data_IF_260355059061
#
_entry.id   IF_260355059061
#
_cell.length_a   1.000
_cell.length_b   1.000
_cell.length_c   1.000
_cell.angle_alpha   90.00
_cell.angle_beta   90.00
_cell.angle_gamma   90.00
#
_symmetry.space_group_name_H-M   'P 1'
#
loop_
_entity.id
_entity.type
_entity.pdbx_description
1 polymer ?
#
# COMPACT_ATOMS: atom_id res chain seq x y z
N UNK A 1 9.55 23.47 52.41
CA UNK A 1 9.57 22.49 51.38
C UNK A 1 9.71 23.63 49.89
N UNK A 2 10.19 25.39 50.56
CA UNK A 2 9.87 25.99 48.89
C UNK A 2 10.78 26.81 48.75
N UNK A 3 12.16 26.25 49.36
CA UNK A 3 13.53 26.98 48.85
C UNK A 3 14.24 25.77 47.92
N UNK A 4 13.85 24.86 47.71
CA UNK A 4 14.96 23.63 46.79
C UNK A 4 14.06 23.57 45.29
N UNK A 5 13.02 23.96 45.15
CA UNK A 5 13.18 24.16 43.68
C UNK A 5 13.91 25.15 42.68
N UNK A 6 13.79 26.56 43.43
CA UNK A 6 14.34 27.90 43.14
C UNK A 6 15.68 28.15 42.68
N UNK A 7 16.40 26.63 43.48
CA UNK A 7 17.95 26.65 43.18
C UNK A 7 18.16 25.56 42.15
N UNK A 8 17.16 24.72 41.80
CA UNK A 8 17.10 24.14 40.17
C UNK A 8 16.71 25.02 39.24
N UNK A 9 16.10 25.77 39.56
CA UNK A 9 15.65 26.54 38.22
C UNK A 9 16.84 27.56 38.07
N UNK A 10 17.94 27.90 38.68
CA UNK A 10 18.61 28.84 38.65
C UNK A 10 19.94 27.60 38.32
N UNK A 11 20.22 26.64 38.45
CA UNK A 11 21.20 25.82 37.90
C UNK A 11 20.94 25.39 36.17
N UNK A 12 19.68 24.84 35.98
CA UNK A 12 18.93 25.13 34.29
C UNK A 12 19.58 26.15 33.51
N UNK A 13 19.61 27.27 33.75
CA UNK A 13 19.97 28.69 33.42
C UNK A 13 21.14 29.28 33.46
N UNK A 14 21.86 28.76 34.68
CA UNK A 14 23.30 28.52 34.74
C UNK A 14 24.31 27.62 32.88
N UNK A 15 23.07 26.21 32.93
CA UNK A 15 23.86 25.15 32.20
C UNK A 15 23.58 25.47 30.63
N UNK A 16 22.37 26.70 30.42
CA UNK A 16 22.58 26.99 29.38
C UNK A 16 22.86 27.93 28.91
N UNK A 17 23.64 29.01 29.54
CA UNK A 17 24.54 30.09 29.45
C UNK A 17 26.09 29.54 29.07
N UNK A 18 26.77 28.44 28.97
CA UNK A 18 27.67 28.48 28.72
C UNK A 18 28.61 27.78 27.93
N UNK A 19 28.54 28.00 26.84
CA UNK A 19 29.36 27.67 25.64
C UNK A 19 28.56 28.00 24.37
N UNK A 20 28.44 29.22 24.34
CA UNK A 20 28.81 29.78 22.39
C UNK A 20 30.10 29.94 22.03
N UNK A 21 31.19 29.06 21.64
CA UNK A 21 32.15 29.74 21.11
C UNK A 21 31.89 30.66 20.29
N UNK A 22 32.70 32.13 20.43
CA UNK A 22 33.00 32.88 19.49
C UNK A 22 33.77 32.38 17.89
N UNK A 23 32.68 31.59 17.15
CA UNK A 23 33.65 30.93 15.90
C UNK A 23 34.06 32.31 15.11
N UNK A 24 35.39 32.08 14.81
CA UNK A 24 36.06 33.64 14.04
C UNK A 24 35.31 32.88 12.69
N UNK A 25 34.97 34.18 11.88
CA UNK A 25 34.69 33.52 10.58
C UNK A 25 35.93 33.18 9.76
N UNK A 26 36.44 32.05 9.80
CA UNK A 26 37.58 31.71 8.52
C UNK A 26 37.10 32.12 7.46
N UNK A 27 38.15 32.62 6.49
CA UNK A 27 37.71 33.17 4.96
C UNK A 27 37.22 32.37 3.92
N UNK A 28 36.56 32.78 3.38
CA UNK A 28 35.42 31.34 2.41
C UNK A 28 36.89 30.82 1.34
N UNK A 29 36.78 29.79 1.82
CA UNK A 29 37.81 29.42 0.75
C UNK A 29 36.34 28.58 -0.63
N UNK A 30 37.11 29.31 -1.77
CA UNK A 30 36.25 28.65 -2.81
C UNK A 30 35.28 27.62 -2.71
N UNK A 31 34.46 27.53 -2.86
CA UNK A 31 33.30 26.39 -2.46
C UNK A 31 33.67 25.58 -4.13
N UNK A 32 34.35 24.54 -3.81
CA UNK A 32 34.45 23.06 -4.66
C UNK A 32 33.36 22.75 -5.02
N UNK A 33 32.45 23.05 -5.55
CA UNK A 33 31.48 22.02 -5.87
C UNK A 33 31.63 20.75 -6.56
N UNK A 34 31.80 20.19 -6.32
CA UNK A 34 32.29 18.51 -7.35
C UNK A 34 30.67 18.12 -7.35
N UNK A 35 30.25 18.36 -8.53
CA UNK A 35 28.87 17.67 -9.25
C UNK A 35 28.44 16.64 -9.02
N UNK A 36 27.76 15.76 -7.80
CA UNK A 36 27.73 14.19 -7.61
C UNK A 36 26.90 13.50 -8.37
N UNK A 37 27.34 12.61 -9.23
CA UNK A 37 26.64 11.57 -9.50
C UNK A 37 24.90 11.47 -10.71
N UNK A 38 26.08 11.44 -12.21
CA UNK A 38 24.82 12.11 -13.44
C UNK A 38 23.56 10.50 -13.66
N UNK A 39 23.02 10.80 -12.93
CA UNK A 39 21.77 9.87 -13.09
C UNK A 39 20.66 10.98 -14.11
N UNK A 40 19.98 9.61 -15.03
CA UNK A 40 18.98 10.27 -16.38
C UNK A 40 18.10 9.55 -15.81
N UNK A 41 16.78 9.62 -16.04
CA UNK A 41 15.66 9.12 -16.55
C UNK A 41 15.62 8.55 -17.96
N UNK A 42 15.12 7.09 -18.10
CA UNK A 42 15.09 6.82 -19.08
C UNK A 42 13.51 7.18 -19.90
N UNK A 43 13.25 8.40 -20.44
CA UNK A 43 11.68 8.69 -20.42
C UNK A 43 11.64 8.22 -21.74
N UNK A 44 12.13 8.55 -22.95
CA UNK A 44 11.73 7.82 -24.42
C UNK A 44 12.93 8.49 -25.42
N UNK A 45 12.24 8.48 -26.92
CA UNK A 45 11.37 7.41 -26.98
C UNK A 45 11.46 6.17 -26.52
N UNK A 46 10.93 5.76 -26.29
CA UNK A 46 10.54 4.22 -26.25
C UNK A 46 10.04 3.60 -27.10
N UNK A 47 10.46 2.21 -27.85
CA UNK A 47 9.68 1.53 -28.57
C UNK A 47 8.46 0.46 -27.99
N UNK A 48 7.58 0.42 -28.60
CA UNK A 48 6.35 -0.33 -27.51
C UNK A 48 5.51 -1.12 -28.59
N UNK A 49 5.01 -2.64 -28.01
CA UNK A 49 3.93 -3.50 -28.62
C UNK A 49 3.33 -4.42 -27.86
N UNK A 50 2.21 -4.79 -28.24
CA UNK A 50 1.93 -5.63 -27.60
C UNK A 50 2.18 -6.90 -28.20
N UNK A 51 1.56 -7.94 -26.63
CA UNK A 51 2.18 -9.62 -27.49
C UNK A 51 3.43 -9.95 -26.20
N UNK A 52 3.69 -11.36 -27.19
CA UNK A 52 4.77 -12.04 -26.57
C UNK A 52 6.00 -12.53 -27.28
N UNK A 53 6.89 -11.98 -27.88
CA UNK A 53 8.08 -12.42 -28.64
C UNK A 53 9.20 -12.56 -28.01
N UNK A 54 9.55 -13.79 -28.12
CA UNK A 54 10.84 -14.18 -27.16
C UNK A 54 11.85 -13.20 -27.51
N UNK A 55 12.26 -13.23 -29.17
CA UNK A 55 12.99 -12.35 -30.05
C UNK A 55 13.05 -10.96 -30.01
N UNK A 56 12.31 -10.39 -28.88
CA UNK A 56 12.12 -9.02 -29.03
C UNK A 56 13.29 -8.40 -28.19
N UNK A 57 13.86 -9.07 -27.43
CA UNK A 57 14.79 -9.10 -26.10
C UNK A 57 16.05 -8.60 -27.22
N UNK A 58 16.40 -9.45 -28.47
CA UNK A 58 17.50 -9.14 -29.09
C UNK A 58 18.23 -7.86 -29.46
N UNK A 59 19.59 -7.69 -29.28
CA UNK A 59 19.78 -6.27 -29.51
C UNK A 59 19.75 -5.84 -30.77
N UNK A 60 19.84 -6.79 -31.78
CA UNK A 60 19.95 -6.83 -33.46
C UNK A 60 18.04 -6.77 -34.12
N UNK A 61 17.44 -7.13 -32.90
CA UNK A 61 15.81 -6.89 -33.33
C UNK A 61 15.76 -5.70 -33.99
N UNK A 62 14.69 -5.70 -35.32
CA UNK A 62 14.07 -3.97 -35.73
C UNK A 62 13.10 -3.97 -35.35
N UNK A 63 12.83 -2.97 -34.30
CA UNK A 63 11.03 -2.24 -33.90
C UNK A 63 10.88 -0.90 -34.35
N UNK A 64 11.50 -0.36 -35.29
CA UNK A 64 11.49 0.30 -36.15
C UNK A 64 9.35 1.32 -36.56
N UNK A 65 9.46 -0.37 -36.67
CA UNK A 65 7.11 -0.15 -37.01
C UNK A 65 6.62 -0.42 -35.86
N UNK A 66 7.41 -0.56 -34.25
CA UNK A 66 6.67 -0.24 -33.49
C UNK A 66 6.11 0.78 -32.68
N UNK A 67 5.00 1.27 -32.14
CA UNK A 67 4.69 2.35 -31.26
C UNK A 67 5.77 2.92 -30.80
N UNK A 68 5.46 4.35 -30.74
CA UNK A 68 6.71 5.13 -29.45
C UNK A 68 5.47 5.69 -28.42
N UNK A 69 6.65 5.52 -27.65
CA UNK A 69 6.06 5.88 -25.93
C UNK A 69 7.24 6.97 -25.51
N UNK A 70 6.79 8.11 -24.57
CA UNK A 70 7.09 8.56 -24.10
C UNK A 70 6.40 8.56 -22.59
N UNK A 71 7.52 8.42 -21.77
CA UNK A 71 7.41 8.05 -20.04
C UNK A 71 7.78 9.47 -19.10
N UNK A 72 7.90 10.68 -20.30
CA UNK A 72 8.30 12.12 -19.60
C UNK A 72 6.70 11.86 -18.54
N UNK A 73 7.39 12.26 -17.43
CA UNK A 73 5.88 12.67 -16.36
C UNK A 73 5.13 14.09 -16.45
N UNK A 74 3.93 14.53 -16.63
CA UNK A 74 4.25 15.71 -15.97
C UNK A 74 4.49 16.62 -14.63
N UNK A 75 4.61 17.44 -14.62
CA UNK A 75 5.48 18.69 -13.22
C UNK A 75 4.42 17.95 -11.93
N UNK A 76 4.41 17.52 -11.63
CA UNK A 76 4.26 16.76 -9.96
C UNK A 76 3.45 16.00 -10.04
N UNK A 77 3.07 14.98 -11.22
CA UNK A 77 2.73 13.44 -11.26
C UNK A 77 3.48 12.72 -10.35
N UNK A 78 2.29 12.03 -9.60
CA UNK A 78 2.61 11.06 -8.73
C UNK A 78 1.59 9.58 -8.56
N UNK A 79 1.90 8.45 -8.53
CA UNK A 79 1.03 7.41 -7.78
C UNK A 79 -0.59 7.85 -7.52
N UNK A 80 -1.97 7.02 -7.52
CA UNK A 80 -2.76 7.80 -6.64
C UNK A 80 -3.18 6.42 -5.24
N UNK A 81 -1.51 5.86 -5.13
CA UNK A 81 -1.39 5.09 -3.66
C UNK A 81 -0.72 6.03 -2.75
N UNK A 82 0.51 5.71 -2.77
CA UNK A 82 1.73 6.19 -1.75
C UNK A 82 2.28 7.55 -1.99
N UNK A 83 2.15 8.16 -3.28
CA UNK A 83 2.63 9.38 -4.30
C UNK A 83 3.85 9.25 -4.56
N UNK A 84 4.54 8.00 -5.10
CA UNK A 84 5.38 7.83 -6.05
C UNK A 84 5.51 8.77 -6.83
N UNK A 85 6.38 9.70 -7.74
CA UNK A 85 6.93 10.75 -8.07
C UNK A 85 6.83 10.46 -9.67
N UNK A 86 7.00 10.86 -10.73
CA UNK A 86 6.86 10.41 -11.86
C UNK A 86 6.10 9.65 -12.82
N UNK A 87 5.04 9.88 -12.31
CA UNK A 87 3.89 8.83 -12.46
C UNK A 87 3.44 9.53 -14.30
N UNK A 88 3.21 8.30 -15.26
CA UNK A 88 2.43 8.21 -16.44
C UNK A 88 1.35 7.29 -16.86
N UNK A 89 0.81 7.54 -17.12
CA UNK A 89 -0.63 6.84 -17.74
C UNK A 89 0.00 5.18 -18.39
N UNK A 90 -1.03 4.48 -18.41
CA UNK A 90 -0.62 2.98 -18.67
C UNK A 90 -1.02 3.01 -19.80
N UNK A 91 -0.49 1.85 -20.87
CA UNK A 91 -1.20 1.93 -21.99
C UNK A 91 -2.83 1.86 -22.35
N UNK A 92 -3.69 1.36 -21.44
CA UNK A 92 -4.83 1.48 -21.46
C UNK A 92 -5.66 3.03 -22.12
N UNK A 93 -4.89 4.08 -21.63
CA UNK A 93 -5.04 5.38 -22.29
C UNK A 93 -3.82 5.92 -23.34
N UNK A 94 -3.36 4.96 -23.93
CA UNK A 94 -2.56 4.61 -25.23
C UNK A 94 -3.06 4.39 -26.11
N UNK A 95 -4.30 3.81 -26.18
CA UNK A 95 -5.16 2.88 -27.39
C UNK A 95 -5.27 1.54 -27.14
N UNK A 96 -4.87 1.08 -26.11
CA UNK A 96 -4.76 -0.31 -25.99
C UNK A 96 -5.45 -0.30 -24.73
N UNK A 97 -6.75 -0.11 -24.56
CA UNK A 97 -7.72 -0.47 -23.65
C UNK A 97 -8.50 -1.83 -23.29
N UNK A 98 -8.79 -2.40 -22.28
CA UNK A 98 -8.73 -3.33 -21.80
C UNK A 98 -7.72 -4.35 -22.00
N UNK A 99 -6.71 -4.44 -22.67
CA UNK A 99 -5.80 -5.30 -23.00
C UNK A 99 -4.89 -5.60 -22.14
N UNK A 100 -4.80 -7.37 -21.58
CA UNK A 100 -4.27 -7.13 -20.57
C UNK A 100 -3.26 -8.73 -20.77
N UNK A 101 -2.33 -9.17 -20.40
CA UNK A 101 -1.20 -10.10 -20.94
C UNK A 101 0.33 -9.31 -21.16
N UNK A 102 0.90 -9.72 -22.05
CA UNK A 102 2.49 -9.50 -21.72
C UNK A 102 2.35 -8.21 -23.05
N UNK A 103 3.28 -7.43 -23.25
CA UNK A 103 3.90 -6.40 -23.66
C UNK A 103 5.16 -6.14 -23.52
N UNK A 104 5.86 -5.41 -24.65
CA UNK A 104 7.24 -5.16 -24.44
C UNK A 104 7.43 -3.86 -24.69
N UNK A 105 8.40 -3.10 -24.47
CA UNK A 105 9.21 -1.72 -24.30
C UNK A 105 10.72 -1.96 -24.56
N UNK A 106 11.50 -1.25 -25.63
CA UNK A 106 12.44 -1.19 -25.96
C UNK A 106 13.20 0.14 -26.28
N UNK A 107 14.45 0.63 -25.82
CA UNK A 107 14.99 1.50 -25.85
C UNK A 107 16.64 1.53 -26.34
N UNK A 108 17.17 1.97 -27.41
CA UNK A 108 18.55 2.46 -27.61
C UNK A 108 19.06 3.35 -26.79
N UNK A 109 20.54 3.11 -25.81
CA UNK A 109 20.39 4.45 -25.61
C UNK A 109 22.31 4.57 -25.71
N UNK A 110 22.80 5.50 -26.01
CA UNK A 110 23.91 5.95 -26.24
C UNK A 110 24.57 6.28 -25.13
N UNK A 111 25.37 5.63 -23.90
CA UNK A 111 26.03 6.11 -22.87
C UNK A 111 27.70 6.48 -22.87
N UNK A 112 28.01 8.03 -22.53
CA UNK A 112 29.73 8.34 -22.03
C UNK A 112 29.64 7.52 -20.98
N UNK A 113 30.95 6.49 -20.86
CA UNK A 113 31.37 6.46 -19.66
C UNK A 113 32.61 6.65 -19.36
N UNK A 114 32.83 7.16 -18.03
CA UNK A 114 33.80 7.68 -17.86
C UNK A 114 34.94 6.14 -17.66
N UNK A 115 36.14 6.22 -17.76
CA UNK A 115 37.21 4.75 -17.15
C UNK A 115 37.11 4.69 -15.96
N UNK A 116 36.33 3.29 -15.69
CA UNK A 116 36.85 2.41 -13.92
C UNK A 116 35.30 3.14 -13.66
N UNK A 117 34.72 3.94 -13.73
CA UNK A 117 33.27 4.16 -12.90
C UNK A 117 32.19 3.27 -13.50
N UNK A 118 31.28 3.00 -12.60
CA UNK A 118 30.57 1.86 -13.01
C UNK A 118 29.27 2.00 -13.35
N UNK A 119 28.32 1.68 -14.46
CA UNK A 119 27.25 2.21 -14.64
C UNK A 119 26.04 0.89 -13.71
N UNK A 120 25.17 1.46 -13.28
CA UNK A 120 23.85 1.01 -13.11
C UNK A 120 22.82 1.63 -13.67
N UNK A 121 21.70 0.36 -13.64
CA UNK A 121 20.34 1.15 -14.09
C UNK A 121 19.72 0.85 -12.66
N UNK A 122 18.81 1.86 -12.32
CA UNK A 122 17.26 1.45 -11.62
C UNK A 122 16.27 0.93 -12.36
N UNK A 123 15.42 -0.15 -11.68
CA UNK A 123 14.46 -0.26 -12.38
C UNK A 123 13.05 0.58 -12.11
N UNK A 124 12.30 0.84 -13.00
CA UNK A 124 10.99 1.49 -12.58
C UNK A 124 10.75 1.15 -11.29
N UNK A 125 9.85 1.83 -10.55
CA UNK A 125 9.92 1.95 -8.96
C UNK A 125 8.17 1.65 -9.26
N UNK A 126 7.30 1.41 -10.41
CA UNK A 126 5.80 1.29 -11.03
C UNK A 126 6.05 0.46 -12.00
N UNK A 127 5.82 -0.41 -11.95
CA UNK A 127 5.32 -1.24 -13.28
C UNK A 127 3.81 -2.03 -12.56
N UNK A 128 2.97 -2.25 -14.31
CA UNK A 128 1.77 -2.86 -13.29
C UNK A 128 1.82 -4.32 -13.34
N UNK A 129 1.49 -4.98 -12.67
CA UNK A 129 1.76 -6.35 -12.31
C UNK A 129 2.98 -7.24 -12.27
N UNK A 130 4.15 -7.57 -13.63
CA UNK A 130 5.49 -8.35 -13.37
C UNK A 130 6.32 -7.41 -14.61
N UNK A 131 7.19 -8.09 -14.29
CA UNK A 131 8.03 -7.41 -15.53
C UNK A 131 9.38 -8.52 -15.25
N UNK A 132 10.41 -8.56 -16.78
CA UNK A 132 11.62 -8.99 -16.66
C UNK A 132 12.59 -7.71 -17.51
N UNK A 133 13.38 -7.60 -17.07
CA UNK A 133 14.48 -6.71 -17.47
C UNK A 133 15.33 -7.74 -18.74
N UNK A 134 16.03 -7.37 -19.94
CA UNK A 134 16.77 -7.65 -21.01
C UNK A 134 17.55 -6.70 -21.16
N UNK A 135 18.81 -6.19 -20.85
CA UNK A 135 19.98 -5.73 -21.43
C UNK A 135 20.46 -6.66 -22.61
N UNK A 136 21.15 -6.02 -23.91
CA UNK A 136 21.56 -6.61 -25.18
C UNK A 136 21.46 -8.22 -24.91
N UNK A 137 19.94 -8.42 -25.61
CA UNK A 137 19.41 -9.78 -24.86
C UNK A 137 19.56 -10.29 -23.74
N UNK A 138 20.29 -10.18 -23.15
CA UNK A 138 20.72 -11.14 -22.01
C UNK A 138 19.62 -10.57 -20.42
N UNK A 139 18.66 -11.63 -20.06
CA UNK A 139 18.15 -11.38 -18.43
C UNK A 139 18.75 -11.03 -17.35
N UNK A 140 18.34 -9.64 -17.09
CA UNK A 140 19.30 -9.46 -15.26
C UNK A 140 18.41 -9.21 -14.72
N UNK A 141 17.37 -9.98 -14.79
CA UNK A 141 16.22 -9.49 -13.68
C UNK A 141 14.83 -9.05 -13.61
N UNK A 142 13.86 -8.40 -12.67
CA UNK A 142 12.13 -7.74 -13.11
C UNK A 142 12.24 -8.37 -11.33
N UNK A 143 10.61 -8.11 -11.61
CA UNK A 143 9.31 -7.89 -10.72
C UNK A 143 8.94 -8.94 -11.19
N UNK A 144 8.49 -10.35 -10.64
CA UNK A 144 7.54 -11.52 -10.73
C UNK A 144 8.51 -12.54 -10.83
N UNK A 145 7.51 -13.61 -10.72
CA UNK A 145 8.08 -15.19 -11.34
C UNK A 145 7.51 -15.34 -12.13
N UNK A 146 8.40 -15.92 -13.42
CA UNK A 146 7.92 -16.39 -15.23
C UNK A 146 8.40 -17.59 -15.19
N UNK A 147 8.52 -18.69 -14.00
CA UNK A 147 8.19 -19.50 -14.34
C UNK A 147 7.58 -20.78 -14.86
N UNK A 148 6.02 -20.41 -14.84
CA UNK A 148 4.99 -21.03 -14.98
C UNK A 148 4.57 -20.12 -16.33
N UNK A 149 2.91 -20.69 -16.95
CA UNK A 149 2.49 -20.42 -18.31
C UNK A 149 1.71 -18.53 -17.91
N UNK A 150 1.43 -18.80 -16.47
CA UNK A 150 1.20 -17.23 -16.06
C UNK A 150 1.68 -16.59 -14.77
N UNK A 151 2.55 -15.65 -15.01
CA UNK A 151 3.59 -15.02 -13.79
C UNK A 151 3.17 -14.74 -12.95
N UNK A 152 3.77 -15.28 -11.67
CA UNK A 152 2.66 -14.85 -10.66
C UNK A 152 3.84 -13.50 -10.11
N UNK A 153 2.92 -12.65 -9.72
CA UNK A 153 3.10 -11.26 -9.49
C UNK A 153 3.20 -10.69 -7.76
N UNK A 154 4.52 -9.70 -7.62
CA UNK A 154 4.77 -9.28 -6.51
C UNK A 154 4.63 -7.87 -6.56
N UNK A 155 4.51 -7.41 -5.20
CA UNK A 155 4.93 -5.95 -5.25
C UNK A 155 5.88 -5.52 -6.12
N UNK A 156 5.85 -4.29 -7.07
CA UNK A 156 6.94 -3.84 -7.97
C UNK A 156 7.85 -3.18 -6.87
N UNK A 157 9.16 -3.69 -6.60
CA UNK A 157 10.06 -2.48 -5.81
C UNK A 157 11.32 -2.39 -5.90
N UNK A 158 11.39 -1.03 -5.92
CA UNK A 158 12.85 -0.23 -5.93
C UNK A 158 13.87 -1.30 -6.23
N UNK A 159 14.52 -1.50 -7.21
CA UNK A 159 15.36 -2.39 -7.90
C UNK A 159 16.55 -1.78 -8.29
N UNK A 160 17.92 -2.35 -8.26
CA UNK A 160 18.97 -1.82 -9.10
C UNK A 160 19.91 -3.21 -9.92
N UNK A 161 20.27 -2.79 -11.26
CA UNK A 161 21.05 -3.99 -12.14
C UNK A 161 22.08 -3.43 -12.31
N UNK A 162 23.52 -3.92 -11.91
CA UNK A 162 24.62 -3.41 -12.34
C UNK A 162 24.70 -3.70 -13.86
N UNK A 163 25.25 -2.93 -14.84
CA UNK A 163 25.98 -2.96 -16.26
C UNK A 163 26.79 -3.62 -16.17
N UNK A 164 27.43 -3.93 -17.62
CA UNK A 164 28.28 -4.29 -18.13
C UNK A 164 28.98 -2.79 -18.61
N UNK A 165 29.98 -2.61 -17.63
CA UNK A 165 30.99 -0.94 -17.90
C UNK A 165 31.74 -2.23 -19.30
N UNK A 166 32.24 -0.37 -19.93
CA UNK A 166 33.40 -0.66 -20.51
C UNK A 166 34.68 -0.29 -20.20
N UNK A 167 35.81 -1.49 -20.80
CA UNK A 167 37.14 -1.46 -20.10
C UNK A 167 37.93 -0.30 -20.52
N UNK A 168 37.39 0.68 -21.32
CA UNK A 168 37.74 2.30 -21.39
C UNK A 168 37.12 3.29 -21.86
N UNK A 169 37.04 4.77 -21.27
CA UNK A 169 36.01 5.54 -21.70
C UNK A 169 36.23 6.06 -22.82
N UNK A 170 34.51 5.95 -23.30
CA UNK A 170 34.12 6.52 -24.29
C UNK A 170 32.16 6.04 -24.15
N UNK A 171 32.13 6.29 -25.37
CA UNK A 171 30.58 5.80 -25.92
C UNK A 171 30.05 4.17 -26.23
N UNK A 172 29.39 3.78 -25.29
CA UNK A 172 28.50 2.84 -25.06
C UNK A 172 27.23 2.30 -25.49
N UNK A 173 26.63 1.63 -26.42
CA UNK A 173 25.67 1.75 -26.73
C UNK A 173 24.92 0.73 -26.16
N UNK A 174 23.71 0.35 -25.20
CA UNK A 174 23.14 -0.49 -25.12
C UNK A 174 21.29 -0.24 -25.01
N UNK A 175 21.07 -1.77 -25.42
CA UNK A 175 19.50 -2.11 -25.72
C UNK A 175 19.12 -2.88 -24.68
N UNK A 176 18.32 -1.65 -24.24
CA UNK A 176 17.55 -1.90 -22.65
C UNK A 176 15.67 -2.21 -23.62
N UNK A 177 15.62 -3.94 -22.75
CA UNK A 177 14.22 -4.17 -22.93
C UNK A 177 13.18 -4.86 -21.65
N UNK A 178 12.03 -4.24 -21.64
CA UNK A 178 11.07 -4.46 -20.65
C UNK A 178 10.12 -5.42 -21.11
N UNK A 179 10.01 -6.78 -21.06
CA UNK A 179 8.96 -7.63 -20.81
C UNK A 179 8.09 -7.55 -19.54
N UNK A 180 6.84 -6.74 -19.77
CA UNK A 180 6.18 -6.29 -19.07
C UNK A 180 4.81 -7.36 -19.27
N UNK A 181 4.16 -8.05 -17.83
CA UNK A 181 3.28 -8.85 -17.65
C UNK A 181 1.82 -7.84 -16.88
N UNK A 182 0.75 -7.85 -17.50
CA UNK A 182 -0.21 -7.30 -17.01
C UNK A 182 -1.05 -8.41 -16.49
N UNK A 183 -1.69 -8.36 -15.52
CA UNK A 183 -2.39 -9.53 -14.85
C UNK A 183 -4.26 -9.25 -15.22
N UNK A 184 -5.22 -9.81 -15.62
CA UNK A 184 -5.94 -9.51 -15.80
C UNK A 184 -7.17 -8.89 -14.62
N UNK A 185 -6.36 -9.13 -13.33
CA UNK A 185 -7.19 -8.58 -11.77
C UNK A 185 -7.19 -7.02 -12.10
N UNK A 186 -5.92 -6.56 -12.41
CA UNK A 186 -5.85 -5.40 -12.47
C UNK A 186 -6.43 -4.47 -13.83
N UNK A 187 -6.67 -5.33 -15.03
CA UNK A 187 -7.56 -4.21 -15.81
C UNK A 187 -8.62 -3.31 -15.71
N UNK A 188 -7.85 -2.16 -15.92
CA UNK A 188 -8.38 -0.90 -15.33
C UNK A 188 -8.65 0.64 -16.21
N UNK A 189 -8.93 1.74 -16.48
CA UNK A 189 -9.42 2.55 -17.30
C UNK A 189 -7.73 2.93 -17.76
N UNK A 190 -6.72 3.18 -16.45
CA UNK A 190 -5.55 3.69 -16.17
C UNK A 190 -4.24 2.27 -16.50
N UNK A 191 -4.32 1.10 -16.86
CA UNK A 191 -3.89 0.15 -16.49
C UNK A 191 -3.13 -0.02 -17.55
N UNK A 192 -1.80 -1.10 -16.94
CA UNK A 192 -0.67 -1.35 -17.57
C UNK A 192 0.52 -0.69 -17.77
N UNK A 193 1.78 -1.11 -17.88
CA UNK A 193 3.21 -1.09 -18.41
C UNK A 193 4.09 -0.10 -17.16
N UNK A 194 4.81 0.48 -17.97
CA UNK A 194 5.50 1.03 -16.68
C UNK A 194 5.06 2.47 -16.49
N UNK A 195 4.72 2.46 -15.35
CA UNK A 195 4.21 3.98 -14.98
C UNK A 195 5.55 4.87 -14.82
N UNK A 196 6.53 4.64 -14.06
CA UNK A 196 7.72 4.89 -13.14
C UNK A 196 8.59 4.74 -14.32
N UNK A 197 9.41 5.77 -15.19
CA UNK A 197 10.50 5.83 -15.96
C UNK A 197 11.70 4.88 -15.53
N UNK A 198 12.97 4.09 -15.35
CA UNK A 198 13.34 3.39 -15.41
C UNK A 198 14.61 4.77 -15.14
N UNK A 199 15.89 4.40 -14.35
CA UNK A 199 16.86 5.60 -14.22
C UNK A 199 18.13 5.04 -14.37
N UNK A 200 19.01 5.17 -15.29
CA UNK A 200 20.16 4.91 -15.44
C UNK A 200 21.62 6.45 -15.01
N UNK A 201 22.15 5.42 -14.54
CA UNK A 201 23.60 6.14 -14.48
C UNK A 201 24.67 5.52 -13.48
N UNK A 202 25.88 6.67 -12.98
CA UNK A 202 26.54 5.84 -12.37
C UNK A 202 26.49 5.52 -10.95
N UNK A 203 26.84 4.38 -10.57
CA UNK A 203 26.44 3.07 -10.06
C UNK A 203 26.11 3.38 -8.35
N UNK A 204 26.90 4.43 -8.19
CA UNK A 204 27.25 5.44 -6.95
C UNK A 204 25.38 6.35 -6.56
N UNK A 205 25.38 7.14 -7.43
CA UNK A 205 24.24 7.53 -7.99
C UNK A 205 22.89 7.21 -7.89
N UNK A 206 22.92 5.84 -8.43
CA UNK A 206 21.74 4.65 -8.36
C UNK A 206 21.64 4.11 -7.41
N UNK A 207 22.76 4.25 -6.55
CA UNK A 207 22.74 3.33 -4.87
C UNK A 207 21.62 4.65 -4.43
N UNK A 208 22.07 6.07 -4.02
CA UNK A 208 21.50 6.82 -3.92
C UNK A 208 20.27 7.37 -4.20
N UNK A 209 19.62 6.82 -5.43
CA UNK A 209 18.54 6.61 -5.90
C UNK A 209 17.47 6.07 -5.22
N UNK A 210 17.92 4.82 -5.09
CA UNK A 210 17.62 3.46 -4.75
C UNK A 210 16.89 4.09 -3.16
N UNK A 211 17.90 4.26 -2.52
CA UNK A 211 17.58 4.14 -0.68
C UNK A 211 16.51 5.61 -0.72
N UNK A 212 16.44 6.70 -1.35
CA UNK A 212 15.12 7.66 -1.44
C UNK A 212 14.11 6.74 -2.12
N UNK A 213 13.86 5.90 -3.45
CA UNK A 213 13.28 5.17 -3.50
C UNK A 213 12.70 4.33 -2.88
N UNK A 214 13.20 3.65 -1.88
CA UNK A 214 12.97 2.91 -0.72
C UNK A 214 12.55 3.49 0.75
N UNK A 215 13.22 4.50 0.69
CA UNK A 215 12.40 5.58 1.91
C UNK A 215 10.67 6.14 1.59
N UNK A 216 10.55 6.07 0.23
CA UNK A 216 9.59 6.53 -0.16
C UNK A 216 8.23 5.50 -0.13
N UNK A 217 8.99 4.06 -1.01
CA UNK A 217 8.09 2.86 -0.10
C UNK A 217 7.08 2.72 1.08
N UNK A 218 8.76 2.88 1.70
CA UNK A 218 8.77 2.32 3.16
C UNK A 218 7.70 3.53 4.29
N UNK A 219 7.79 5.08 3.86
CA UNK A 219 6.57 5.86 4.29
C UNK A 219 5.53 5.98 4.00
N UNK A 220 5.09 5.15 2.67
CA UNK A 220 3.82 5.05 2.07
C UNK A 220 3.26 3.77 2.76
N UNK A 221 4.02 2.89 3.31
CA UNK A 221 3.35 1.39 3.88
C UNK A 221 3.35 1.56 5.57
N UNK A 222 4.01 2.44 6.11
CA UNK A 222 4.89 2.17 7.56
C UNK A 222 2.99 2.20 8.22
N UNK A 223 2.38 3.22 8.52
CA UNK A 223 0.69 2.50 8.82
C UNK A 223 0.53 1.44 8.74
N UNK A 224 0.36 0.86 7.92
CA UNK A 224 -0.10 -0.52 7.15
C UNK A 224 0.58 -1.90 8.00
N UNK A 225 1.58 -1.33 8.72
CA UNK A 225 2.67 -2.18 9.48
C UNK A 225 2.37 -2.47 10.82
N UNK A 226 2.49 -0.50 11.46
CA UNK A 226 2.07 -0.24 12.73
C UNK A 226 0.69 -0.23 13.31
N UNK A 227 -0.18 0.16 12.93
CA UNK A 227 -1.49 -0.69 13.31
C UNK A 227 -1.81 -1.57 12.92
N UNK A 228 -1.62 -2.54 12.71
CA UNK A 228 -1.67 -4.13 12.47
C UNK A 228 -1.16 -4.55 13.91
N UNK A 229 0.20 -3.76 14.58
CA UNK A 229 0.69 -4.32 15.41
C UNK A 229 0.43 -3.51 16.49
N UNK A 230 -0.31 -2.33 16.79
CA UNK A 230 -1.56 -2.04 17.75
C UNK A 230 -2.87 -2.94 18.38
N UNK A 231 -3.39 -2.80 16.88
CA UNK A 231 -4.85 -4.14 17.12
C UNK A 231 -4.36 -5.31 17.79
N UNK A 232 -3.18 -6.05 17.31
CA UNK A 232 -2.70 -7.51 18.67
C UNK A 232 -2.51 -7.02 19.74
N UNK A 233 -1.27 -5.45 20.04
CA UNK A 233 -2.10 -5.07 21.37
C UNK A 233 -3.44 -4.81 22.04
N UNK A 234 -4.17 -4.40 21.45
CA UNK A 234 -5.82 -4.26 22.00
C UNK A 234 -6.13 -5.47 21.96
N UNK A 235 -6.05 -6.32 20.92
CA UNK A 235 -6.59 -7.70 20.93
C UNK A 235 -6.22 -8.47 22.17
N UNK A 236 -4.73 -8.38 22.66
CA UNK A 236 -4.34 -9.15 23.62
C UNK A 236 -4.87 -8.54 25.29
N UNK A 237 -5.09 -7.51 25.15
CA UNK A 237 -5.85 -6.71 26.43
C UNK A 237 -7.22 -6.93 26.75
N UNK A 238 -7.81 -7.10 25.19
CA UNK A 238 -9.42 -7.78 25.57
C UNK A 238 -9.20 -8.98 25.53
N UNK A 239 -8.88 -9.87 25.84
CA UNK A 239 -8.47 -11.39 26.07
C UNK A 239 -7.69 -11.14 27.28
N UNK A 240 -6.84 -10.92 28.08
CA UNK A 240 -6.61 -10.19 29.24
C UNK A 240 -7.90 -9.65 30.10
N UNK A 241 -8.61 -8.94 29.54
CA UNK A 241 -10.21 -8.72 30.49
C UNK A 241 -11.03 -9.70 30.30
N UNK A 242 -11.19 -10.48 29.34
CA UNK A 242 -12.32 -11.56 29.16
C UNK A 242 -11.39 -12.81 30.34
N UNK A 243 -9.92 -13.29 30.13
CA UNK A 243 -9.65 -14.22 31.02
C UNK A 243 -9.68 -13.54 32.84
N UNK A 244 -9.91 -12.58 33.18
CA UNK A 244 -10.52 -11.45 34.12
C UNK A 244 -11.75 -11.78 34.40
N UNK A 245 -12.78 -12.08 33.48
CA UNK A 245 -14.15 -12.53 33.71
C UNK A 245 -14.88 -13.84 33.59
N UNK A 246 -15.74 -14.45 34.23
CA UNK A 246 -15.91 -15.90 33.73
C UNK A 246 -17.21 -16.03 32.38
N UNK A 247 -17.24 -14.84 31.64
CA UNK A 247 -18.28 -14.64 30.82
C UNK A 247 -17.57 -13.96 29.88
N UNK A 248 -17.99 -14.48 28.33
CA UNK A 248 -17.66 -14.98 27.08
C UNK A 248 -17.76 -13.61 26.59
N UNK A 249 -17.71 -12.31 26.59
CA UNK A 249 -18.64 -10.90 26.17
C UNK A 249 -17.77 -10.56 25.44
N UNK A 250 -16.59 -10.60 25.11
CA UNK A 250 -15.67 -9.63 24.28
C UNK A 250 -15.17 -10.56 22.85
N UNK A 251 -15.42 -12.24 22.99
CA UNK A 251 -14.66 -13.05 21.57
C UNK A 251 -14.41 -12.12 20.27
N UNK A 252 -15.73 -11.86 20.00
CA UNK A 252 -16.22 -10.94 18.69
C UNK A 252 -15.24 -9.50 18.41
N UNK A 253 -15.02 -8.98 19.63
CA UNK A 253 -14.21 -7.93 19.34
C UNK A 253 -12.55 -8.03 19.24
N UNK A 254 -12.08 -9.10 20.31
CA UNK A 254 -11.22 -9.63 20.00
C UNK A 254 -10.80 -10.47 18.53
N UNK A 255 -11.62 -10.75 17.88
CA UNK A 255 -11.38 -11.63 16.51
C UNK A 255 -11.55 -10.64 15.84
N UNK A 256 -12.63 -9.29 15.84
CA UNK A 256 -12.60 -8.10 15.07
C UNK A 256 -11.32 -7.69 14.80
N UNK A 257 -10.34 -7.15 16.22
CA UNK A 257 -9.42 -7.14 16.06
C UNK A 257 -7.82 -8.05 15.05
N UNK A 258 -7.95 -8.70 15.21
CA UNK A 258 -6.86 -9.88 14.79
C UNK A 258 -6.90 -10.00 13.26
N UNK A 259 -8.34 -10.19 12.84
CA UNK A 259 -9.30 -10.28 11.36
C UNK A 259 -8.32 -8.63 10.83
N UNK A 260 -8.50 -7.43 11.42
CA UNK A 260 -8.25 -6.29 11.08
C UNK A 260 -6.66 -6.13 10.42
N UNK A 261 -6.46 -6.77 11.73
CA UNK A 261 -4.16 -6.45 11.71
C UNK A 261 -3.88 -7.83 10.36
N UNK A 262 -5.06 -8.67 10.27
CA UNK A 262 -4.42 -9.50 9.21
C UNK A 262 -4.57 -8.77 7.86
N UNK A 263 -6.05 -8.61 7.68
CA UNK A 263 -5.96 -7.51 6.28
C UNK A 263 -5.50 -6.46 6.08
N UNK A 264 -4.60 -5.48 7.01
CA UNK A 264 -4.04 -4.51 7.09
C UNK A 264 -2.56 -4.89 6.69
N UNK A 265 -1.87 -5.92 7.85
CA UNK A 265 -0.29 -6.22 7.44
C UNK A 265 -0.07 -6.76 6.09
N UNK A 266 -0.97 -7.18 5.33
CA UNK A 266 -0.94 -7.75 4.16
C UNK A 266 -0.43 -7.00 3.09
N UNK A 267 -0.68 -5.90 3.27
CA UNK A 267 -0.25 -4.15 2.38
C UNK A 267 1.28 -3.98 2.27
N UNK A 268 1.66 -4.19 3.69
CA UNK A 268 3.22 -4.22 4.28
C UNK A 268 3.96 -5.37 3.47
N UNK A 269 3.39 -6.34 3.49
CA UNK A 269 4.26 -7.91 3.30
C UNK A 269 4.26 -7.57 2.07
N UNK A 270 2.78 -7.11 1.33
CA UNK A 270 3.11 -7.36 -0.73
C UNK A 270 4.07 -6.35 -1.00
N UNK A 271 4.34 -5.21 -0.51
CA UNK A 271 5.06 -4.13 -1.12
C UNK A 271 6.12 -4.20 -0.67
N UNK A 272 6.91 -4.98 -0.03
CA UNK A 272 7.56 -4.74 1.08
C UNK A 272 8.76 -6.16 0.53
N UNK A 273 7.79 -7.74 0.43
CA UNK A 273 8.41 -8.63 0.73
C UNK A 273 7.79 -9.05 -0.43
N UNK A 274 8.99 -10.73 -0.71
CA UNK A 274 8.30 -11.64 -1.73
C UNK A 274 7.07 -12.67 -1.12
N UNK A 275 6.93 -12.24 0.09
CA UNK A 275 6.12 -13.32 1.05
C UNK A 275 5.15 -13.68 0.13
N UNK A 276 3.91 -12.54 0.15
CA UNK A 276 2.56 -12.49 -0.61
C UNK A 276 2.63 -12.72 -2.20
N UNK A 277 2.23 -13.63 -2.73
CA UNK A 277 1.95 -13.13 -4.19
C UNK A 277 0.53 -12.98 -4.02
N UNK A 278 0.49 -12.16 -5.19
CA UNK A 278 -1.00 -10.96 -5.48
C UNK A 278 -2.13 -12.35 -5.74
N UNK A 279 -2.36 -13.31 -6.09
CA UNK A 279 -3.32 -14.56 -5.29
C UNK A 279 -3.43 -14.57 -4.47
N UNK A 280 -2.44 -14.52 -3.33
CA UNK A 280 -3.08 -14.83 -2.25
C UNK A 280 -3.47 -13.79 -1.52
N UNK A 281 -3.07 -12.69 -1.88
CA UNK A 281 -3.32 -11.39 -1.37
C UNK A 281 -4.87 -11.54 -1.80
N UNK A 282 -5.25 -11.84 -3.01
CA UNK A 282 -6.66 -11.64 -3.50
C UNK A 282 -7.59 -12.35 -2.54
N UNK A 283 -7.35 -13.84 -2.30
CA UNK A 283 -7.62 -15.04 -1.55
C UNK A 283 -7.98 -14.06 -0.17
N UNK A 284 -6.99 -13.77 0.96
CA UNK A 284 -7.38 -13.12 1.76
C UNK A 284 -8.24 -12.08 1.79
N UNK A 285 -8.42 -10.85 0.94
CA UNK A 285 -9.37 -10.08 0.41
C UNK A 285 -10.82 -10.54 0.71
N UNK A 286 -10.48 -12.01 -0.21
CA UNK A 286 -12.05 -12.48 -0.54
C UNK A 286 -12.59 -12.94 1.04
N UNK A 287 -11.79 -13.63 1.42
CA UNK A 287 -12.14 -14.66 2.87
C UNK A 287 -11.98 -13.68 4.34
N UNK A 288 -11.63 -12.46 4.20
CA UNK A 288 -11.17 -11.91 5.41
C UNK A 288 -12.17 -10.95 5.45
N UNK A 289 -12.37 -10.09 4.71
CA UNK A 289 -13.33 -8.69 4.34
C UNK A 289 -14.60 -9.27 4.81
N UNK A 290 -15.05 -10.16 4.04
CA UNK A 290 -17.00 -10.80 4.96
C UNK A 290 -16.70 -10.93 6.39
N UNK A 291 -15.85 -11.92 6.42
CA UNK A 291 -15.30 -12.05 7.98
C UNK A 291 -15.28 -10.89 9.11
N UNK A 292 -14.39 -9.52 9.09
CA UNK A 292 -14.18 -8.65 9.25
C UNK A 292 -15.29 -7.91 9.18
N UNK A 293 -16.43 -7.94 8.27
CA UNK A 293 -17.54 -7.11 8.49
C UNK A 293 -18.49 -7.65 9.28
N UNK A 294 -18.85 -8.68 9.53
CA UNK A 294 -19.15 -10.00 10.36
C UNK A 294 -18.89 -9.65 11.79
N UNK A 295 -17.27 -10.12 11.99
CA UNK A 295 -16.71 -9.44 13.34
C UNK A 295 -16.72 -8.80 14.11
N UNK A 296 -16.73 -7.33 13.10
CA UNK A 296 -16.72 -6.24 13.68
C UNK A 296 -18.57 -5.69 13.94
N UNK A 297 -19.45 -6.08 13.35
CA UNK A 297 -20.86 -5.95 13.72
C UNK A 297 -21.43 -6.76 14.78
N UNK A 298 -21.08 -7.50 14.92
CA UNK A 298 -20.63 -8.92 16.00
C UNK A 298 -20.50 -8.20 17.58
N UNK A 299 -18.94 -7.69 17.45
CA UNK A 299 -18.28 -6.54 18.67
C UNK A 299 -18.98 -5.81 19.25
N UNK A 300 -19.52 -4.76 18.23
CA UNK A 300 -20.34 -3.88 18.36
C UNK A 300 -21.91 -4.17 19.43
N UNK A 301 -22.37 -5.37 19.04
CA UNK A 301 -23.46 -5.54 19.26
C UNK A 301 -23.31 -6.49 20.67
N UNK A 302 -22.18 -6.64 21.10
CA UNK A 302 -21.79 -7.34 22.39
C UNK A 302 -21.52 -6.42 23.31
N UNK A 303 -20.66 -5.18 22.83
CA UNK A 303 -20.40 -4.18 23.46
C UNK A 303 -21.58 -3.19 24.05
N UNK A 304 -22.29 -3.29 23.12
CA UNK A 304 -23.61 -2.26 23.78
C UNK A 304 -24.67 -3.07 24.17
N UNK A 305 -24.21 -4.30 24.38
CA UNK A 305 -24.83 -5.29 25.32
C UNK A 305 -26.40 -5.74 24.90
N UNK A 306 -26.36 -5.55 23.86
CA UNK A 306 -27.91 -5.59 23.14
C UNK A 306 -28.45 -6.92 22.80
N UNK A 307 -29.66 -6.76 23.04
CA UNK A 307 -30.22 -8.19 23.41
C UNK A 307 -30.18 -9.46 21.87
N UNK A 308 -29.33 -10.60 22.54
CA UNK A 308 -28.88 -11.22 21.48
C UNK A 308 -30.07 -12.03 20.63
N UNK A 309 -31.03 -11.46 19.80
CA UNK A 309 -31.56 -11.97 18.99
C UNK A 309 -31.34 -12.98 17.96
N UNK A 310 -31.51 -14.12 18.28
CA UNK A 310 -31.14 -15.48 17.15
C UNK A 310 -31.26 -15.28 15.65
N UNK A 311 -31.87 -14.02 15.14
CA UNK A 311 -31.96 -13.96 13.77
C UNK A 311 -30.83 -13.33 13.11
N UNK A 312 -30.36 -12.31 14.33
CA UNK A 312 -29.15 -11.42 13.81
C UNK A 312 -27.90 -11.85 13.52
N UNK A 313 -27.64 -12.83 14.40
CA UNK A 313 -26.13 -13.92 14.01
C UNK A 313 -26.56 -14.78 12.56
N UNK A 314 -27.68 -15.28 12.38
CA UNK A 314 -27.90 -16.07 11.31
C UNK A 314 -27.80 -15.16 10.21
N UNK A 315 -28.43 -13.89 10.34
CA UNK A 315 -28.10 -12.57 9.23
C UNK A 315 -26.74 -11.97 8.39
N UNK A 316 -26.09 -11.90 9.63
CA UNK A 316 -24.68 -11.92 9.45
C UNK A 316 -24.44 -12.63 8.87
N UNK A 317 -24.32 -13.96 9.28
CA UNK A 317 -23.72 -15.46 9.13
C UNK A 317 -23.93 -15.50 7.32
N UNK A 318 -25.47 -15.25 6.84
CA UNK A 318 -25.85 -15.88 5.56
C UNK A 318 -25.05 -14.34 4.54
N UNK A 319 -24.98 -13.41 5.39
CA UNK A 319 -24.25 -12.14 4.50
C UNK A 319 -23.10 -12.35 4.52
N UNK A 320 -22.08 -12.79 5.27
CA UNK A 320 -20.55 -12.74 5.11
C UNK A 320 -20.88 -14.22 4.02
N UNK A 321 -21.64 -15.14 3.96
CA UNK A 321 -21.42 -16.49 2.91
C UNK A 321 -21.93 -16.13 1.56
N UNK A 322 -22.94 -15.11 1.58
CA UNK A 322 -23.43 -14.62 0.12
C UNK A 322 -22.11 -13.53 -0.64
N UNK A 323 -21.22 -12.76 0.33
CA UNK A 323 -20.50 -11.83 -0.05
C UNK A 323 -19.20 -12.61 -0.42
N UNK A 324 -19.30 -13.90 -0.07
CA UNK A 324 -18.01 -14.69 -0.38
C UNK A 324 -17.78 -15.22 -1.91
N UNK A 325 -19.34 -16.07 -1.85
CA UNK A 325 -19.94 -16.73 -2.81
C UNK A 325 -19.83 -15.94 -4.10
N UNK A 326 -20.24 -14.36 -3.99
CA UNK A 326 -20.05 -13.52 -5.38
C UNK A 326 -19.12 -12.86 -5.78
N UNK A 327 -18.25 -12.83 -4.43
CA UNK A 327 -16.57 -11.86 -4.68
C UNK A 327 -15.67 -12.72 -5.77
N UNK A 328 -15.93 -14.25 -5.55
CA UNK A 328 -15.23 -15.31 -6.13
C UNK A 328 -16.21 -15.26 -7.79
N UNK A 329 -17.31 -15.14 -7.74
CA UNK A 329 -17.73 -15.02 -9.61
C UNK A 329 -17.36 -13.62 -9.80
N UNK A 330 -16.80 -12.76 -9.23
CA UNK A 330 -16.45 -11.35 -10.01
C UNK A 330 -14.56 -11.68 -10.16
N UNK A 331 -14.18 -12.86 -9.69
CA UNK A 331 -12.83 -12.90 -9.94
C UNK A 331 -12.38 -13.20 -11.51
N UNK A 332 -11.29 -12.69 -12.13
CA UNK A 332 -11.11 -13.22 -13.65
C UNK A 332 -10.77 -14.63 -13.73
N UNK A 333 -10.36 -15.27 -12.72
CA UNK A 333 -9.57 -16.72 -12.91
C UNK A 333 -11.11 -17.31 -12.58
N UNK A 334 -12.06 -17.20 -11.82
CA UNK A 334 -13.07 -18.18 -11.75
C UNK A 334 -13.90 -17.07 -12.66
N UNK A 335 -14.33 -18.55 -13.52
CA UNK A 335 -15.11 -18.66 -14.24
C UNK A 335 -14.65 -18.00 -15.32
N UNK A 336 -13.81 -17.86 -15.90
CA UNK A 336 -12.95 -16.77 -17.03
C UNK A 336 -14.04 -16.77 -18.03
N UNK A 337 -14.58 -17.32 -18.92
CA UNK A 337 -15.85 -17.28 -19.35
C UNK A 337 -17.39 -16.80 -19.35
N UNK A 338 -17.18 -15.91 -18.07
CA UNK A 338 -18.46 -15.74 -17.82
C UNK A 338 -19.02 -14.60 -18.29
N UNK A 339 -20.22 -14.64 -18.75
CA UNK A 339 -20.53 -13.51 -19.60
C UNK A 339 -20.62 -12.23 -18.41
N UNK A 340 -20.28 -11.24 -19.07
CA UNK A 340 -20.20 -9.76 -18.26
C UNK A 340 -21.06 -8.99 -17.87
N UNK A 341 -22.49 -9.52 -18.07
CA UNK A 341 -23.68 -9.36 -17.13
C UNK A 341 -23.89 -10.63 -16.70
N UNK A 342 -23.36 -11.42 -16.30
CA UNK A 342 -22.99 -12.49 -14.52
C UNK A 342 -22.15 -11.77 -13.68
N UNK A 343 -21.11 -11.24 -14.03
CA UNK A 343 -19.56 -10.45 -13.30
C UNK A 343 -20.95 -9.18 -13.17
N UNK A 344 -21.09 -8.02 -13.89
CA UNK A 344 -22.37 -6.91 -13.28
C UNK A 344 -23.43 -7.43 -12.20
N UNK A 345 -23.89 -9.07 -12.19
CA UNK A 345 -24.65 -8.97 -11.24
C UNK A 345 -24.52 -9.30 -9.96
N UNK A 346 -23.03 -9.58 -9.92
CA UNK A 346 -21.95 -10.16 -8.86
C UNK A 346 -21.46 -9.22 -8.22
N UNK A 347 -21.36 -7.79 -9.12
CA UNK A 347 -20.84 -6.83 -8.48
C UNK A 347 -22.33 -5.93 -7.67
N UNK A 348 -23.02 -5.99 -8.39
CA UNK A 348 -24.67 -5.38 -7.64
C UNK A 348 -24.82 -5.98 -6.37
N UNK A 349 -24.83 -7.40 -6.08
CA UNK A 349 -25.16 -8.18 -5.17
C UNK A 349 -24.11 -8.10 -3.94
N UNK A 350 -22.61 -8.04 -4.65
CA UNK A 350 -21.52 -7.93 -3.38
C UNK A 350 -21.86 -6.40 -2.57
N UNK A 351 -22.18 -4.96 -3.68
CA UNK A 351 -22.33 -3.68 -3.02
C UNK A 351 -23.91 -3.88 -2.35
N UNK A 352 -24.61 -4.11 -2.65
CA UNK A 352 -26.04 -4.68 -1.76
C UNK A 352 -25.69 -5.12 -0.41
N UNK A 353 -24.81 -6.40 -0.20
CA UNK A 353 -24.46 -6.84 0.98
C UNK A 353 -23.82 -6.22 1.76
N UNK A 354 -23.24 -5.27 1.07
CA UNK A 354 -21.93 -4.41 1.97
C UNK A 354 -23.03 -3.01 2.61
N UNK A 355 -24.29 -2.63 1.79
CA UNK A 355 -24.51 -1.72 2.07
C UNK A 355 -26.11 -2.25 3.14
N UNK A 356 -26.04 -3.68 3.15
CA UNK A 356 -27.24 -4.75 4.38
C UNK A 356 -25.83 -4.34 5.44
N UNK A 357 -24.56 -4.72 5.21
CA UNK A 357 -23.93 -4.56 6.47
C UNK A 357 -23.53 -3.03 7.42
N UNK A 358 -23.68 -2.18 6.25
CA UNK A 358 -23.47 -1.04 6.95
C UNK A 358 -25.07 -0.08 7.31
N UNK A 359 -26.28 -0.88 7.03
CA UNK A 359 -27.62 -0.54 7.18
C UNK A 359 -27.34 -1.15 8.89
N UNK A 360 -27.08 -2.15 9.58
CA UNK A 360 -27.10 -3.49 10.20
C UNK A 360 -25.97 -2.45 11.40
N UNK A 361 -24.87 -1.74 10.87
CA UNK A 361 -23.81 -1.40 11.77
C UNK A 361 -24.42 -0.03 12.00
N UNK A 362 -25.10 1.04 11.88
CA UNK A 362 -25.39 2.15 12.26
C UNK A 362 -26.45 1.66 12.98
N UNK A 363 -27.80 0.78 12.55
CA UNK A 363 -28.78 0.18 13.95
C UNK A 363 -28.37 -0.15 15.04
N UNK A 364 -27.23 -0.77 15.10
CA UNK A 364 -26.49 -1.37 16.45
C UNK A 364 -26.39 -0.37 17.57
N UNK A 365 -25.52 0.81 16.64
CA UNK A 365 -24.79 2.45 16.95
C UNK A 365 -26.08 2.87 17.34
N UNK A 366 -26.95 3.19 17.43
CA UNK A 366 -28.29 3.61 17.59
C UNK A 366 -29.07 3.50 18.32
N UNK A 367 -29.02 2.05 17.98
CA UNK A 367 -30.15 1.04 19.35
C UNK A 367 -28.68 1.40 20.79
N UNK A 368 -27.54 1.12 20.64
CA UNK A 368 -26.53 1.18 21.98
C UNK A 368 -26.62 2.33 22.81
N UNK A 369 -26.83 3.58 21.80
CA UNK A 369 -26.54 5.52 22.16
C UNK A 369 -28.50 5.28 22.89
N UNK A 370 -29.32 4.74 22.39
CA UNK A 370 -30.58 4.62 22.86
C UNK A 370 -30.81 4.34 24.03
N UNK A 371 -30.44 3.37 24.49
CA UNK A 371 -30.77 2.28 25.37
C UNK A 371 -29.62 2.95 27.05
N UNK A 372 -28.83 4.17 26.36
CA UNK A 372 -27.84 4.15 27.58
C UNK A 372 -26.86 5.96 27.57
N UNK A 373 -27.31 6.56 27.12
CA UNK A 373 -26.53 8.03 26.79
C UNK A 373 -25.45 8.18 27.90
N UNK A 374 -24.63 7.25 28.28
CA UNK A 374 -23.69 7.65 29.26
C UNK A 374 -22.74 8.21 28.62
N UNK A 375 -21.72 8.98 28.94
CA UNK A 375 -20.49 9.31 28.07
C UNK A 375 -19.23 8.38 27.33
N UNK A 376 -19.15 7.04 28.26
CA UNK A 376 -18.64 5.51 27.86
C UNK A 376 -19.46 4.55 26.65
N UNK A 377 -21.02 5.33 26.74
CA UNK A 377 -21.69 5.10 25.26
C UNK A 377 -20.80 6.01 24.08
N UNK A 378 -21.14 6.80 24.37
CA UNK A 378 -21.13 7.85 23.52
C UNK A 378 -19.54 7.79 22.39
N UNK A 379 -18.34 7.50 23.80
CA UNK A 379 -16.72 7.18 23.09
C UNK A 379 -16.73 5.36 22.52
N UNK A 380 -17.80 4.69 23.04
CA UNK A 380 -18.00 3.38 22.29
C UNK A 380 -18.47 3.70 20.77
N UNK A 381 -19.47 4.57 20.58
CA UNK A 381 -19.74 4.69 19.18
C UNK A 381 -19.21 5.63 18.11
N UNK A 382 -18.45 6.65 18.80
CA UNK A 382 -17.33 7.20 18.00
C UNK A 382 -16.27 5.99 17.69
N UNK A 383 -15.51 5.01 18.82
CA UNK A 383 -14.96 4.33 17.78
C UNK A 383 -15.92 3.32 17.22
N UNK A 384 -16.84 2.96 17.32
CA UNK A 384 -17.54 2.21 16.35
C UNK A 384 -17.24 3.09 14.54
N UNK A 385 -17.77 4.46 15.02
CA UNK A 385 -17.50 4.86 13.58
C UNK A 385 -16.39 4.72 12.98
N UNK A 386 -14.87 5.66 13.79
CA UNK A 386 -14.07 5.39 13.10
C UNK A 386 -13.47 4.26 12.68
N UNK A 387 -13.73 3.00 13.34
CA UNK A 387 -13.39 1.38 12.85
C UNK A 387 -14.29 1.65 11.30
N UNK A 388 -15.42 1.90 11.64
CA UNK A 388 -16.46 1.80 10.50
C UNK A 388 -16.09 2.65 9.03
N UNK A 389 -15.31 3.86 9.49
CA UNK A 389 -14.87 4.43 7.93
C UNK A 389 -14.16 3.47 7.10
N UNK A 390 -13.31 2.86 7.79
CA UNK A 390 -12.25 2.07 7.41
C UNK A 390 -12.96 0.79 7.05
N UNK A 391 -13.75 0.24 7.60
CA UNK A 391 -15.03 -0.49 6.98
C UNK A 391 -15.49 -0.62 5.88
N UNK A 392 -15.86 0.09 5.87
CA UNK A 392 -17.07 1.18 4.77
C UNK A 392 -16.21 1.86 3.98
N UNK A 393 -15.07 1.36 3.57
CA UNK A 393 -14.24 2.84 2.58
C UNK A 393 -14.97 2.96 1.22
N UNK A 394 -15.24 2.14 0.56
CA UNK A 394 -16.34 1.88 -0.58
C UNK A 394 -17.28 3.15 -0.38
N UNK A 395 -17.97 2.45 0.16
CA UNK A 395 -19.23 3.41 0.68
C UNK A 395 -19.18 4.54 0.89
N UNK A 396 -18.16 5.21 2.10
CA UNK A 396 -17.81 6.35 1.87
C UNK A 396 -17.23 7.23 0.58
N UNK A 397 -16.30 6.58 0.33
CA UNK A 397 -15.57 7.07 -1.55
C UNK A 397 -17.14 7.38 -2.04
N UNK A 398 -18.14 6.59 -2.61
CA UNK A 398 -18.92 6.90 -3.25
C UNK A 398 -20.27 8.44 -2.54
N UNK A 399 -20.10 8.86 -1.42
CA UNK A 399 -19.77 10.05 -0.83
C UNK A 399 -19.42 11.25 -1.53
N UNK A 400 -18.42 10.95 -2.18
CA UNK A 400 -17.37 12.05 -2.85
C UNK A 400 -16.28 12.15 -2.24
N UNK A 401 -16.27 11.73 -0.59
CA UNK A 401 -14.98 12.22 0.21
C UNK A 401 -13.41 11.36 -0.23
N UNK A 402 -12.54 11.78 -0.20
CA UNK A 402 -11.49 11.58 -1.22
C UNK A 402 -11.05 10.57 -0.13
N UNK A 403 -10.33 9.31 -0.94
CA UNK A 403 -10.11 7.55 -0.15
C UNK A 403 -8.85 7.79 0.54
N UNK A 404 -7.76 8.86 -0.20
CA UNK A 404 -6.73 9.04 0.46
C UNK A 404 -5.68 10.42 -0.10
N UNK A 405 -5.11 11.02 0.51
CA UNK A 405 -4.56 12.52 0.58
C UNK A 405 -3.26 12.46 0.48
N UNK A 406 -2.33 13.41 0.08
CA UNK A 406 -0.92 13.56 -0.10
C UNK A 406 -0.10 14.28 0.59
N UNK A 407 -0.71 14.38 1.96
CA UNK A 407 0.59 15.61 2.84
C UNK A 407 1.88 15.39 2.93
N UNK A 408 2.37 16.61 2.09
CA UNK A 408 3.54 16.42 2.08
C UNK A 408 4.35 15.49 0.89
N UNK A 409 3.52 15.31 -0.16
CA UNK A 409 3.28 14.27 -1.00
C UNK A 409 3.37 12.65 -0.83
N UNK A 410 3.38 12.21 0.43
CA UNK A 410 3.06 11.31 1.22
C UNK A 410 1.38 10.49 0.62
N UNK A 411 1.20 9.67 0.09
CA UNK A 411 -0.33 8.87 0.37
C UNK A 411 -0.56 8.60 1.41
N UNK A 412 -1.86 9.38 1.94
CA UNK A 412 -2.41 8.41 3.56
C UNK A 412 -3.73 8.31 3.27
N UNK A 413 -4.08 6.82 3.34
CA UNK A 413 -5.39 6.94 3.39
C UNK A 413 -6.28 6.93 4.47
N UNK A 414 -7.89 7.27 3.89
CA UNK A 414 -8.88 7.65 4.86
C UNK A 414 -8.41 6.80 6.04
N UNK A 415 -8.76 5.78 5.96
CA UNK A 415 -8.56 4.41 6.95
C UNK A 415 -7.71 4.49 7.73
N UNK A 416 -6.24 4.84 7.42
CA UNK A 416 -4.88 5.10 8.37
C UNK A 416 -5.31 6.14 9.49
N UNK A 417 -5.99 7.01 9.07
CA UNK A 417 -6.16 8.32 9.88
C UNK A 417 -7.50 7.79 10.91
N UNK A 418 -8.15 7.05 10.54
CA UNK A 418 -9.52 6.62 11.09
C UNK A 418 -9.40 5.53 12.04
N UNK A 419 -8.42 4.91 11.69
CA UNK A 419 -7.59 3.20 12.64
C UNK A 419 -6.76 4.02 13.95
N UNK A 420 -5.90 5.03 13.20
CA UNK A 420 -4.57 5.60 14.34
C UNK A 420 -5.65 6.89 15.65
N UNK A 421 -6.46 7.36 14.85
CA UNK A 421 -8.01 7.73 16.27
C UNK A 421 -8.73 6.76 16.76
N UNK A 422 -9.09 5.52 15.97
CA UNK A 422 -9.71 4.60 16.76
C UNK A 422 -9.24 3.62 17.83
N UNK A 423 -7.76 3.49 17.48
CA UNK A 423 -7.14 2.83 18.56
C UNK A 423 -6.89 3.78 19.97
N UNK A 424 -6.55 4.76 20.12
CA UNK A 424 -6.80 5.59 20.81
C UNK A 424 -7.90 5.68 21.73
N UNK A 425 -8.66 5.75 20.47
CA UNK A 425 -10.10 5.69 21.80
C UNK A 425 -10.36 3.91 21.96
N UNK A 426 -10.12 3.26 21.23
CA UNK A 426 -10.22 1.78 21.94
C UNK A 426 -9.52 1.58 23.18
N UNK A 427 -8.27 1.63 23.19
CA UNK A 427 -7.31 1.64 23.99
C UNK A 427 -7.89 2.42 25.63
N UNK A 428 -8.29 3.18 25.48
CA UNK A 428 -9.28 4.37 26.55
C UNK A 428 -10.16 3.69 27.36
N UNK A 429 -11.16 3.00 26.36
CA UNK A 429 -12.47 2.15 26.51
C UNK A 429 -11.90 0.94 27.15
N UNK A 430 -11.06 0.01 26.76
CA UNK A 430 -10.41 -0.96 27.15
C UNK A 430 -9.91 -0.66 29.18
N UNK A 431 -9.48 0.28 28.64
CA UNK A 431 -8.64 0.69 30.02
C UNK A 431 -9.41 1.31 31.31
N UNK A 432 -10.80 1.98 31.01
CA UNK A 432 -11.56 2.06 31.75
C UNK A 432 -12.60 1.15 32.53
N UNK A 433 -12.73 -0.09 31.35
CA UNK A 433 -13.39 -1.16 31.72
C UNK A 433 -12.46 -1.86 32.87
N UNK A 434 -11.08 -2.14 32.79
CA UNK A 434 -10.76 -3.09 33.08
C UNK A 434 -10.31 -2.17 34.90
N UNK A 435 -10.11 -0.98 35.14
CA UNK A 435 -10.21 0.24 36.04
C UNK A 435 -11.98 -0.43 37.06
N UNK A 436 -12.65 -0.27 35.81
CA UNK A 436 -14.03 -0.80 36.63
C UNK A 436 -14.02 -1.95 37.30
N UNK A 437 -13.07 -3.05 36.44
CA UNK A 437 -13.67 -4.21 37.56
C UNK A 437 -12.48 -3.97 38.82
N UNK A 438 -11.24 -4.01 38.48
CA UNK A 438 -10.50 -3.89 39.70
C UNK A 438 -10.89 -3.33 40.55
N UNK A 439 -12.00 -2.05 40.91
CA UNK A 439 -12.65 -1.53 41.96
C UNK A 439 -13.75 -2.31 42.35
N UNK A 440 -14.13 -3.46 41.84
CA UNK A 440 -15.39 -3.99 42.06
C UNK A 440 -15.36 -5.39 42.57
N UNK A 441 -14.17 -5.93 42.02
CA UNK A 441 -13.46 -7.44 42.72
C UNK A 441 -12.74 -6.59 44.31
#
# INVERSE_FOLDING_TARGET
MRRSGLLFSLYLLAALMIGSPLVSAEPAEGVRIALGHSTAPLNGPWRFHVGDGPRWSSPDFDDSAWETVDLTPAPGAHDDDVGLPGYVSGWSRRGHAGYTGFAWYRIKVAVDSDEGIPLALAGPTLVDSAYQLYVDGKLLGGSGGFTGTVPTVYGVRPSVFPLSSAPSAGTSTYVIAFRVWMDPMYAGADSGGIHVAPTLGHADGIALLHQAQWLKTFTGYVADAVEPFAFVVLALMVVALMACRTGDAYRWLAAALIILALLRVKQALFFWTDWLSLGWVAAIVIVLTPLSLAAWTLAWRDWFRLDRPAWLGRAVGVLAVVYVVFVCVRQPWFMAGAPHGLKAVAHGVTASVRLAYAALYLWIIGRGLRRSPKPSTCLAALAAVLVGIGLFATEVSALGIPGIWFPYGVGVARGQYAYAAFIAVLFVLILQRSIGYARRG
#
